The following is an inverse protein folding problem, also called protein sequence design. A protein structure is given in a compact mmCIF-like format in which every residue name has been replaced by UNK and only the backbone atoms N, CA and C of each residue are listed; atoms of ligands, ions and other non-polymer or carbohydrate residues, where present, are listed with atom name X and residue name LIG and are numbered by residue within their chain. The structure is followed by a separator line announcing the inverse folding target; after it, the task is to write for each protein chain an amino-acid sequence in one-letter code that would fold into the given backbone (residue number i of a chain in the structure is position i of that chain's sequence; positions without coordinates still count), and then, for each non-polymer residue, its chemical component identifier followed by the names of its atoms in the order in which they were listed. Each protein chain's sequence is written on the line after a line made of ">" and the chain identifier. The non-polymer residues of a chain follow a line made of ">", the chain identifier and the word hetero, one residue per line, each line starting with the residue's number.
data_IF_362704414049
#
_entry.id   IF_362704414049
#
_cell.length_a   1.000
_cell.length_b   1.000
_cell.length_c   1.000
_cell.angle_alpha   90.00
_cell.angle_beta   90.00
_cell.angle_gamma   90.00
#
_symmetry.space_group_name_H-M   'P 1'
#
loop_
_entity.id
_entity.type
_entity.pdbx_description
1 polymer ?
#
# COMPACT_ATOMS: atom_id res chain seq x y z
N UNK A 1 -5.30 -13.26 7.48
CA UNK A 1 -5.56 -12.29 6.73
C UNK A 1 -4.95 -11.13 7.08
N UNK A 2 -4.24 -10.02 6.23
CA UNK A 2 -3.84 -8.84 6.16
C UNK A 2 -4.92 -7.92 5.92
N UNK A 3 -5.60 -7.20 6.70
CA UNK A 3 -6.63 -5.89 6.17
C UNK A 3 -6.05 -5.00 6.13
N UNK A 4 -6.23 -4.08 5.02
CA UNK A 4 -5.40 -2.94 4.37
C UNK A 4 -6.24 -1.74 3.98
N UNK A 5 -6.09 -0.37 3.88
CA UNK A 5 -6.69 1.07 3.25
C UNK A 5 -5.93 1.36 2.26
N UNK A 6 -4.90 0.26 1.90
CA UNK A 6 -4.13 0.99 0.76
C UNK A 6 -5.01 1.75 -0.59
N UNK A 7 -5.74 0.53 -0.83
CA UNK A 7 -6.75 1.24 -2.59
C UNK A 7 -7.25 2.86 -1.81
N UNK A 8 -8.23 2.73 -1.01
CA UNK A 8 -9.26 3.60 -0.28
C UNK A 8 -7.76 4.90 -0.21
N UNK A 9 -7.19 4.57 0.59
CA UNK A 9 -6.14 5.90 0.67
C UNK A 9 -5.31 6.33 -0.34
N UNK A 10 -4.66 5.55 -1.49
CA UNK A 10 -4.11 5.59 -2.50
C UNK A 10 -5.36 6.92 -3.16
N UNK A 11 -6.44 6.68 -3.36
CA UNK A 11 -7.49 7.13 -3.84
C UNK A 11 -7.77 8.24 -3.65
N UNK A 12 -7.82 8.43 -2.35
CA UNK A 12 -8.00 9.86 -1.52
C UNK A 12 -6.95 10.81 -1.99
N UNK A 13 -5.40 9.74 -1.84
CA UNK A 13 -4.40 10.52 -2.54
C UNK A 13 -4.66 11.20 -3.60
N UNK A 14 -5.34 10.92 -4.69
CA UNK A 14 -5.52 11.21 -6.15
C UNK A 14 -4.23 9.98 -6.83
N UNK A 15 -4.03 9.30 -6.36
CA UNK A 15 -3.00 8.10 -6.66
C UNK A 15 -3.26 7.19 -8.16
N UNK A 16 -2.71 7.13 -9.20
CA UNK A 16 -3.29 5.44 -9.57
C UNK A 16 -2.14 4.17 -9.13
N UNK A 17 -2.48 3.24 -9.23
CA UNK A 17 -1.43 1.90 -8.51
C UNK A 17 -0.03 2.28 -9.79
N UNK A 18 0.08 2.60 -10.78
CA UNK A 18 1.70 2.71 -11.40
C UNK A 18 2.04 3.97 -10.06
N UNK A 19 1.00 4.77 -10.28
CA UNK A 19 2.30 6.59 -9.41
C UNK A 19 2.56 5.47 -8.19
N UNK A 20 1.24 4.86 -7.30
CA UNK A 20 2.37 4.70 -6.21
C UNK A 20 3.23 3.79 -6.21
N UNK A 21 3.35 3.08 -6.98
CA UNK A 21 4.45 2.00 -7.53
C UNK A 21 5.55 2.73 -7.44
N UNK A 22 5.46 3.79 -8.30
CA UNK A 22 6.49 4.44 -8.84
C UNK A 22 7.62 5.16 -7.75
N UNK A 23 6.37 6.22 -6.87
CA UNK A 23 6.53 6.64 -6.12
C UNK A 23 7.33 6.09 -4.31
N UNK A 24 6.86 4.64 -4.31
CA UNK A 24 7.35 3.65 -3.79
C UNK A 24 8.15 3.07 -3.76
N UNK A 25 8.34 2.94 -5.14
CA UNK A 25 9.76 1.84 -5.53
C UNK A 25 9.45 0.08 -5.37
N UNK A 26 7.64 0.15 -5.28
CA UNK A 26 7.23 -1.11 -4.94
C UNK A 26 6.42 -1.70 -6.38
N UNK A 27 6.49 -2.77 -6.81
CA UNK A 27 6.23 -3.43 -7.93
C UNK A 27 4.34 -3.02 -7.79
N UNK A 28 4.24 -3.07 -9.19
CA UNK A 28 2.89 -2.01 -9.41
C UNK A 28 1.62 -3.71 -9.24
N UNK A 29 2.37 -4.96 -9.29
CA UNK A 29 1.92 -6.82 -8.75
C UNK A 29 1.58 -6.48 -7.63
N UNK A 30 3.05 -6.04 -6.93
CA UNK A 30 2.49 -5.97 -5.09
C UNK A 30 2.07 -5.00 -4.95
N UNK A 31 1.50 -4.09 -5.28
CA UNK A 31 0.62 -3.26 -4.79
C UNK A 31 -1.22 -3.33 -5.30
N UNK A 32 -1.16 -4.27 -6.34
CA UNK A 32 -2.55 -4.59 -6.65
C UNK A 32 -2.77 -6.05 -6.00
N UNK A 33 -1.95 -7.12 -5.40
CA UNK A 33 -1.88 -7.78 -4.52
C UNK A 33 -2.00 -7.40 -3.23
N UNK A 34 -2.04 -6.61 -2.30
CA UNK A 34 -1.59 -5.86 -1.45
C UNK A 34 -3.62 -5.22 -1.26
N UNK A 35 -3.98 -4.58 -2.32
CA UNK A 35 -5.36 -4.00 -2.69
C UNK A 35 -6.35 -5.41 -2.52
N UNK A 36 -6.14 -6.16 -3.73
CA UNK A 36 -6.99 -7.03 -3.45
C UNK A 36 -6.97 -8.44 -2.32
N UNK A 37 -6.02 -7.96 -1.09
CA UNK A 37 -5.99 -8.70 -0.10
C UNK A 37 -5.13 -10.38 -0.70
N UNK A 38 -4.57 -10.73 -1.53
CA UNK A 38 -4.17 -11.82 -1.87
C UNK A 38 -2.89 -12.20 -1.44
N UNK A 39 -2.16 -11.28 -0.83
CA UNK A 39 -0.88 -11.37 -0.15
C UNK A 39 -1.65 -11.26 1.53
N UNK A 40 -1.01 -12.24 2.13
CA UNK A 40 -1.53 -12.21 3.58
C UNK A 40 -0.42 -11.32 4.42
N UNK A 41 1.03 -11.34 3.69
CA UNK A 41 2.30 -10.29 4.63
C UNK A 41 2.92 -9.84 3.44
N UNK A 42 3.62 -8.88 3.96
CA UNK A 42 4.92 -8.74 3.03
C UNK A 42 5.98 -8.05 4.45
N UNK A 43 6.94 -7.49 3.68
CA UNK A 43 8.05 -6.88 4.49
C UNK A 43 7.74 -5.50 4.58
N UNK A 44 8.40 -5.36 6.06
CA UNK A 44 8.11 -3.86 6.83
C UNK A 44 8.40 -2.95 5.41
N UNK A 45 9.95 -2.94 4.93
CA UNK A 45 10.28 -2.28 4.15
C UNK A 45 9.18 -1.49 3.45
N UNK A 46 8.60 -2.69 2.93
CA UNK A 46 7.59 -2.50 2.33
C UNK A 46 5.76 -1.97 2.57
N UNK A 47 5.66 -2.11 3.79
CA UNK A 47 4.67 -1.28 4.47
C UNK A 47 5.35 -0.02 4.80
N UNK A 48 6.57 0.67 5.23
CA UNK A 48 6.81 2.12 5.42
C UNK A 48 7.14 2.63 4.23
N UNK A 49 7.39 2.09 3.12
CA UNK A 49 7.44 2.89 1.44
C UNK A 49 6.17 3.04 1.46
N UNK A 50 5.03 2.45 1.18
CA UNK A 50 3.57 2.71 0.87
C UNK A 50 3.11 3.68 2.15
N UNK A 51 3.38 3.58 3.44
CA UNK A 51 2.87 4.70 4.46
C UNK A 51 3.98 5.94 4.16
N UNK A 52 4.90 6.29 3.53
CA UNK A 52 5.42 7.77 3.21
C UNK A 52 4.98 8.13 2.36
N UNK A 53 4.59 7.49 1.27
CA UNK A 53 4.06 7.88 0.05
C UNK A 53 2.81 8.45 0.23
N UNK A 54 1.48 7.27 0.84
CA UNK A 54 0.24 8.23 1.28
C UNK A 54 0.41 9.15 3.21
N UNK A 55 1.44 9.21 3.23
CA UNK A 55 2.05 10.18 4.19
C UNK A 55 0.39 9.93 5.58
N UNK A 56 0.81 9.11 5.75
CA UNK A 56 -0.09 8.31 6.67
C UNK A 56 0.61 7.39 7.01
N UNK A 57 0.05 7.12 8.86
CA UNK A 57 1.19 5.90 9.65
C UNK A 57 0.77 4.55 9.58
N UNK A 58 1.34 3.58 9.50
CA UNK A 58 1.49 2.45 9.09
C UNK A 58 0.19 1.68 9.93
N UNK A 59 0.09 2.36 10.79
CA UNK A 59 -1.30 1.54 11.85
C UNK A 59 -2.47 1.82 10.99
N UNK A 60 -2.81 3.61 10.38
CA UNK A 60 -4.11 3.36 9.27
C UNK A 60 -4.33 3.01 8.36
N UNK A 61 -2.73 2.07 7.93
CA UNK A 61 -2.60 1.83 6.44
C UNK A 61 -3.36 0.26 6.56
N UNK A 62 -2.33 -0.44 7.41
CA UNK A 62 -2.35 -1.99 7.78
C UNK A 62 -2.92 -2.29 8.83
N UNK A 63 -4.14 -3.06 8.60
CA UNK A 63 -5.04 -3.35 9.66
C UNK A 63 -5.28 -4.94 9.92
N UNK A 64 -4.79 -5.24 11.15
CA UNK A 64 -4.59 -6.89 11.27
C UNK A 64 -6.32 -7.10 12.15
#
# INVERSE_FOLDING_TARGET
>A
MLKNRVKELREEAGLTQDELAKKSGISRTMISQLETEQKSDCKVSTLFAIAEVLNKPVSEIFLS
#
